data_IF_846698994159
#
_entry.id   IF_846698994159
#
_cell.length_a   1.000
_cell.length_b   1.000
_cell.length_c   1.000
_cell.angle_alpha   90.00
_cell.angle_beta   90.00
_cell.angle_gamma   90.00
#
_symmetry.space_group_name_H-M   'P 1'
#
loop_
_entity.id
_entity.type
_entity.pdbx_description
1 polymer ?
#
# COMPACT_ATOMS: atom_id res chain seq x y z
N UNK A 1 -6.78 1.04 0.81
CA UNK A 1 -6.91 2.11 0.48
C UNK A 1 -8.41 3.31 0.11
N UNK A 2 -9.65 2.69 -0.33
CA UNK A 2 -10.75 3.17 -0.75
C UNK A 2 -11.17 3.64 0.75
N UNK A 3 -11.74 2.39 1.55
CA UNK A 3 -11.97 2.15 2.75
C UNK A 3 -11.09 3.25 3.61
N UNK A 4 -9.86 3.92 3.69
CA UNK A 4 -9.51 4.50 3.82
C UNK A 4 -9.42 6.31 3.15
N UNK A 5 -10.28 6.49 2.01
CA UNK A 5 -10.05 7.59 1.11
C UNK A 5 -8.86 8.24 0.94
N UNK A 6 -7.37 7.34 0.25
CA UNK A 6 -6.03 7.33 -0.20
C UNK A 6 -6.52 7.07 -1.08
N UNK A 7 -5.54 8.10 -2.20
CA UNK A 7 -5.76 7.34 -3.76
C UNK A 7 -4.52 7.58 -3.75
N UNK A 8 -4.25 6.29 -4.84
CA UNK A 8 -2.98 6.78 -5.15
C UNK A 8 -2.08 8.13 -5.68
N UNK A 9 -3.13 8.66 -6.17
CA UNK A 9 -2.14 9.96 -6.42
C UNK A 9 -1.76 10.92 -5.19
N UNK A 10 -2.08 10.86 -3.75
CA UNK A 10 -2.34 10.76 -2.71
C UNK A 10 -1.01 10.29 -1.98
N UNK A 11 -0.87 9.27 -2.29
CA UNK A 11 0.36 8.33 -2.18
C UNK A 11 1.76 9.08 -2.94
N UNK A 12 1.66 9.41 -3.95
CA UNK A 12 2.94 10.32 -4.37
C UNK A 12 2.85 11.56 -4.53
N UNK A 13 2.02 12.16 -3.96
CA UNK A 13 2.35 13.52 -4.02
C UNK A 13 2.26 13.97 -2.77
N UNK A 14 1.71 13.41 -1.58
CA UNK A 14 1.81 13.75 -0.26
C UNK A 14 2.57 13.30 0.83
N UNK A 15 2.71 11.43 0.47
CA UNK A 15 3.61 10.68 0.92
C UNK A 15 4.76 10.84 0.42
N UNK A 16 5.06 11.13 -1.03
CA UNK A 16 6.39 10.55 -1.59
C UNK A 16 6.25 8.91 -2.45
N UNK A 17 5.57 8.32 -2.14
CA UNK A 17 5.50 7.23 -2.27
C UNK A 17 5.84 6.52 -3.75
N UNK A 18 6.49 5.48 -3.76
CA UNK A 18 7.42 5.04 -5.21
C UNK A 18 6.17 5.30 -5.87
N UNK A 19 6.37 4.85 -7.41
CA UNK A 19 5.30 5.32 -7.96
C UNK A 19 5.41 3.96 -8.82
N UNK A 20 6.37 3.18 -8.99
CA UNK A 20 6.71 1.95 -9.41
C UNK A 20 6.07 0.60 -8.44
N UNK A 21 6.66 0.87 -7.07
CA UNK A 21 5.77 0.46 -6.30
C UNK A 21 4.45 0.52 -6.76
N UNK A 22 3.52 1.81 -6.12
CA UNK A 22 2.24 1.49 -7.04
C UNK A 22 1.53 0.68 -8.20
N UNK A 23 2.78 0.62 -9.13
CA UNK A 23 2.35 0.18 -10.48
C UNK A 23 2.57 -1.78 -10.11
N UNK A 24 3.16 -2.20 -9.41
CA UNK A 24 3.55 -3.86 -9.00
C UNK A 24 2.21 -3.48 -8.21
N UNK A 25 1.80 -2.81 -6.90
CA UNK A 25 0.58 -3.06 -6.28
C UNK A 25 -0.28 -3.28 -7.20
N UNK A 26 -0.84 -2.51 -7.88
CA UNK A 26 -1.68 -2.54 -9.16
C UNK A 26 -1.98 -3.74 -10.10
N UNK A 27 -0.86 -4.13 -10.33
CA UNK A 27 -0.73 -5.90 -10.74
C UNK A 27 -0.84 -7.05 -9.88
N UNK A 28 -0.95 -7.02 -8.43
CA UNK A 28 -0.94 -8.02 -7.48
C UNK A 28 0.59 -8.80 -7.84
N UNK A 29 1.67 -7.57 -8.36
CA UNK A 29 3.05 -8.63 -8.28
C UNK A 29 3.56 -8.26 -7.11
N UNK A 30 4.66 -9.30 -6.57
CA UNK A 30 5.21 -9.19 -5.05
C UNK A 30 5.57 -7.58 -4.59
N UNK A 31 5.45 -7.97 -3.39
CA UNK A 31 5.90 -6.36 -2.19
C UNK A 31 7.00 -7.19 -1.43
N UNK A 32 7.43 -6.17 -0.98
CA UNK A 32 7.98 -6.24 0.68
C UNK A 32 7.36 -6.29 1.78
N UNK A 33 7.82 -6.74 2.87
CA UNK A 33 7.44 -5.95 4.17
C UNK A 33 7.47 -4.71 4.73
N UNK A 34 8.56 -4.09 3.80
CA UNK A 34 8.58 -2.89 4.72
C UNK A 34 7.98 -2.33 3.32
N UNK A 35 7.30 -2.30 2.08
CA UNK A 35 6.48 -1.62 1.62
C UNK A 35 5.02 -1.97 2.53
N UNK A 36 5.05 -3.15 2.77
CA UNK A 36 3.60 -3.18 3.06
C UNK A 36 3.74 -2.65 4.97
N UNK A 37 4.58 -2.35 5.62
CA UNK A 37 4.88 -1.40 6.75
C UNK A 37 4.57 0.55 6.21
N UNK A 38 5.20 0.55 5.43
CA UNK A 38 4.96 2.10 5.24
C UNK A 38 3.65 2.54 4.84
N UNK A 39 2.93 1.08 3.78
CA UNK A 39 1.02 1.36 3.69
C UNK A 39 0.65 1.06 4.77
N UNK A 40 0.89 0.00 5.54
CA UNK A 40 -0.27 0.90 7.64
C UNK A 40 0.06 1.80 7.87
N UNK A 41 1.69 2.35 7.78
CA UNK A 41 1.44 3.27 8.43
C UNK A 41 0.67 4.61 7.80
N UNK A 42 0.70 4.93 6.59
CA UNK A 42 0.37 5.70 5.57
C UNK A 42 -1.11 5.83 5.73
N UNK A 43 -1.82 4.60 5.75
CA UNK A 43 -3.38 3.92 5.43
C UNK A 43 -3.60 3.79 7.48
N UNK A 44 -3.02 4.35 8.04
CA UNK A 44 -3.31 4.04 10.04
C UNK A 44 -3.90 2.58 10.25
N UNK A 45 -3.38 1.63 9.50
CA UNK A 45 -3.93 -0.30 10.04
C UNK A 45 -2.85 -1.20 10.40
N UNK A 46 -3.42 -1.76 10.85
CA UNK A 46 -2.51 -3.04 11.17
C UNK A 46 -2.13 -3.56 9.86
N UNK A 47 -1.21 -5.15 9.87
CA UNK A 47 -0.59 -5.29 8.64
C UNK A 47 -1.73 -6.51 8.45
N UNK A 48 -2.40 -7.26 9.20
CA UNK A 48 -3.54 -7.65 9.01
C UNK A 48 -4.37 -6.89 8.36
N UNK A 49 -4.85 -6.01 7.96
CA UNK A 49 -6.23 -5.26 7.28
C UNK A 49 -5.70 -5.26 6.10
N UNK A 50 -4.35 -5.54 5.49
CA UNK A 50 -4.30 -5.29 4.35
C UNK A 50 -2.93 -7.08 3.43
N UNK A 51 -2.91 -7.45 4.08
CA UNK A 51 -2.45 -8.96 4.06
C UNK A 51 -3.47 -10.13 4.45
N UNK A 52 -4.29 -11.23 2.99
CA UNK A 52 -4.67 -12.07 3.29
C UNK A 52 -3.72 -12.75 2.82
N UNK A 53 -3.61 -14.47 3.42
CA UNK A 53 -2.86 -16.01 3.20
C UNK A 53 -4.12 -16.53 2.91
N UNK A 54 -4.02 -16.73 1.63
CA UNK A 54 -4.43 -17.92 1.03
C UNK A 54 -4.42 -19.42 0.79
N UNK A 55 -4.31 -20.65 1.16
CA UNK A 55 -4.53 -21.48 0.98
C UNK A 55 -4.88 -22.39 -0.13
#
# INVERSE_FOLDING_TARGET
MKKKNVSTYKLITTYNFNKGTIYHLKRGDNVTISTLAILCQILECSISDIVEIKY
#
